data_IF_069231018308
#
_entry.id   IF_069231018308
#
_cell.length_a   1.000
_cell.length_b   1.000
_cell.length_c   1.000
_cell.angle_alpha   90.00
_cell.angle_beta   90.00
_cell.angle_gamma   90.00
#
_symmetry.space_group_name_H-M   'P 1'
#
loop_
_entity.id
_entity.type
_entity.pdbx_description
1 polymer ?
#
# COMPACT_ATOMS: atom_id res chain seq x y z
N UNK A 1 -3.83 -0.53 6.87
CA UNK A 1 -3.95 0.16 6.36
C UNK A 1 -5.41 0.15 5.05
N UNK A 2 -6.67 0.39 4.91
CA UNK A 2 -7.44 -0.40 3.89
C UNK A 2 -7.41 0.42 2.88
N UNK A 3 -7.21 -0.10 1.82
CA UNK A 3 -6.78 1.10 0.43
C UNK A 3 -8.60 0.75 -0.36
N UNK A 4 -9.12 1.51 -0.51
CA UNK A 4 -10.17 1.47 -1.82
C UNK A 4 -9.63 1.75 -3.48
N UNK A 5 -11.03 0.99 -3.70
CA UNK A 5 -10.63 1.48 -5.48
C UNK A 5 -10.17 2.82 -5.94
N UNK A 6 -10.63 3.62 -5.65
CA UNK A 6 -10.18 5.52 -5.90
C UNK A 6 -8.97 5.88 -5.28
N UNK A 7 -8.23 4.53 -4.70
CA UNK A 7 -6.52 5.00 -4.64
C UNK A 7 -6.30 4.82 -6.01
N UNK A 8 -6.61 3.69 -6.29
CA UNK A 8 -5.98 3.23 -7.91
C UNK A 8 -6.25 3.92 -9.14
N UNK A 9 -5.10 5.15 -9.66
CA UNK A 9 -5.37 5.50 -10.68
C UNK A 9 -4.30 4.87 -11.70
N UNK A 10 -4.86 4.36 -12.87
CA UNK A 10 -3.83 3.79 -13.96
C UNK A 10 -3.18 5.09 -14.45
N UNK A 11 -4.08 6.38 -14.46
CA UNK A 11 -3.14 7.28 -15.22
C UNK A 11 -2.22 8.10 -14.51
N UNK A 12 -1.70 7.21 -13.52
CA UNK A 12 -0.19 7.46 -12.71
C UNK A 12 0.72 6.78 -13.14
N UNK A 13 0.33 5.48 -13.74
CA UNK A 13 1.61 4.46 -14.66
C UNK A 13 1.37 4.38 -16.19
N UNK A 14 2.48 4.41 -16.91
CA UNK A 14 3.14 4.02 -18.42
C UNK A 14 2.54 2.74 -18.35
N UNK A 15 2.28 2.14 -20.08
CA UNK A 15 2.01 0.71 -20.20
C UNK A 15 3.57 0.03 -19.86
N UNK A 16 4.53 0.43 -19.33
CA UNK A 16 5.23 -0.63 -18.93
C UNK A 16 5.29 -0.66 -17.48
N UNK A 17 4.89 -0.09 -16.79
CA UNK A 17 4.42 -0.25 -14.99
C UNK A 17 3.30 -0.84 -14.86
N UNK A 18 2.29 -0.97 -16.05
CA UNK A 18 1.20 -1.73 -16.40
C UNK A 18 1.50 -3.29 -16.39
N UNK A 19 2.40 -3.27 -17.40
CA UNK A 19 2.93 -4.71 -17.21
C UNK A 19 3.61 -5.32 -16.40
N UNK A 20 4.37 -4.30 -15.23
CA UNK A 20 5.34 -4.90 -13.91
C UNK A 20 4.43 -4.81 -13.01
N UNK A 21 3.23 -4.21 -13.26
CA UNK A 21 1.95 -4.16 -12.25
C UNK A 21 1.39 -6.10 -12.40
N UNK A 22 0.93 -6.28 -13.74
CA UNK A 22 0.08 -7.20 -13.84
C UNK A 22 1.48 -8.36 -13.72
N UNK A 23 2.58 -8.25 -13.97
CA UNK A 23 3.59 -9.46 -13.12
C UNK A 23 3.61 -9.81 -11.59
N UNK A 24 3.33 -8.51 -11.11
CA UNK A 24 3.72 -8.68 -9.88
C UNK A 24 2.61 -9.08 -9.17
N UNK A 25 1.11 -8.33 -9.60
CA UNK A 25 0.26 -9.19 -9.36
C UNK A 25 0.38 -11.10 -9.40
N UNK A 26 0.41 -11.26 -10.30
CA UNK A 26 0.93 -12.67 -10.67
C UNK A 26 1.23 -13.36 -9.59
N UNK A 27 2.79 -12.92 -9.58
CA UNK A 27 3.49 -13.55 -8.14
C UNK A 27 2.90 -13.39 -7.36
N UNK A 28 2.16 -12.47 -6.51
CA UNK A 28 1.17 -12.86 -5.33
C UNK A 28 0.44 -13.79 -5.47
N UNK A 29 -0.37 -14.21 -6.61
CA UNK A 29 -1.19 -15.10 -6.65
C UNK A 29 -0.64 -16.50 -7.02
N UNK A 30 0.75 -16.96 -6.86
CA UNK A 30 1.72 -17.80 -6.86
C UNK A 30 2.04 -18.44 -8.40
N UNK A 31 1.31 -17.65 -8.94
CA UNK A 31 2.17 -18.09 -10.19
C UNK A 31 3.98 -18.28 -10.53
N UNK A 32 4.22 -19.50 -10.74
CA UNK A 32 5.71 -19.58 -10.69
C UNK A 32 5.98 -19.89 -12.40
N UNK A 33 7.55 -20.19 -12.04
CA UNK A 33 8.39 -20.29 -13.48
C UNK A 33 7.98 -19.31 -14.37
N UNK A 34 8.07 -18.18 -14.30
CA UNK A 34 6.88 -16.79 -15.16
C UNK A 34 8.38 -16.35 -16.05
N UNK A 35 8.30 -15.97 -17.11
CA UNK A 35 8.92 -14.95 -17.74
C UNK A 35 8.39 -14.34 -18.83
N UNK A 36 8.71 -12.99 -17.83
CA UNK A 36 8.79 -11.48 -18.85
C UNK A 36 9.53 -11.46 -19.80
N UNK A 37 8.54 -11.27 -20.73
CA UNK A 37 9.59 -10.92 -22.08
C UNK A 37 9.14 -9.64 -22.88
N UNK A 38 10.67 -9.14 -22.19
CA UNK A 38 10.45 -7.24 -22.84
C UNK A 38 11.16 -7.09 -23.89
N UNK A 39 10.41 -6.53 -24.57
CA UNK A 39 11.28 -5.99 -26.35
C UNK A 39 10.24 -6.38 -27.26
N UNK A 40 10.80 -5.94 -28.56
CA UNK A 40 10.00 -5.98 -29.66
C UNK A 40 9.86 -6.94 -30.19
N UNK A 41 10.27 -8.20 -29.72
CA UNK A 41 10.06 -9.44 -30.83
C UNK A 41 8.72 -10.25 -29.88
N UNK A 42 7.51 -9.58 -30.35
CA UNK A 42 6.04 -10.12 -29.85
C UNK A 42 5.70 -10.92 -30.11
N UNK A 43 6.32 -12.33 -29.36
CA UNK A 43 5.99 -13.94 -29.42
C UNK A 43 4.57 -14.15 -28.92
N UNK A 44 3.45 -13.08 -29.25
CA UNK A 44 2.51 -13.54 -29.10
C UNK A 44 1.93 -13.23 -27.24
N UNK A 45 2.42 -12.76 -26.50
CA UNK A 45 2.47 -12.50 -25.18
C UNK A 45 3.28 -11.69 -24.47
N UNK A 46 2.74 -11.23 -23.43
CA UNK A 46 4.06 -10.54 -22.26
C UNK A 46 4.45 -11.27 -21.24
N UNK A 47 3.67 -12.05 -20.65
CA UNK A 47 3.76 -12.62 -19.22
C UNK A 47 3.74 -14.17 -20.01
N UNK A 48 4.54 -15.17 -19.60
CA UNK A 48 4.24 -16.45 -19.30
C UNK A 48 4.69 -17.31 -18.48
N UNK A 49 3.63 -18.42 -17.56
CA UNK A 49 3.90 -18.73 -15.97
C UNK A 49 2.88 -20.35 -16.21
N UNK A 50 3.50 -20.54 -15.28
CA UNK A 50 2.82 -22.15 -14.95
C UNK A 50 2.25 -21.95 -13.64
N UNK A 51 0.97 -23.02 -13.17
CA UNK A 51 0.13 -23.31 -12.23
C UNK A 51 0.53 -24.58 -11.75
N UNK A 52 0.42 -25.14 -10.51
CA UNK A 52 0.58 -26.69 -9.97
C UNK A 52 -1.20 -26.23 -9.71
N UNK A 53 -1.90 -26.92 -10.05
CA UNK A 53 -2.95 -27.75 -10.12
C UNK A 53 -3.11 -28.78 -9.24
N UNK A 54 -3.59 -28.88 -7.64
CA UNK A 54 -3.98 -30.05 -7.21
C UNK A 54 -4.97 -30.53 -7.16
N UNK A 55 -5.35 -31.22 -8.25
CA UNK A 55 -7.11 -32.58 -7.87
C UNK A 55 -7.09 -33.17 -7.35
N UNK A 56 -7.58 -33.98 -6.46
CA UNK A 56 -8.07 -35.00 -5.42
C UNK A 56 -7.97 -36.07 -6.62
N UNK A 57 -8.46 -36.07 -7.89
CA UNK A 57 -8.64 -37.62 -8.68
C UNK A 57 -7.43 -37.75 -9.49
N UNK A 58 -6.87 -36.21 -10.10
CA UNK A 58 -5.78 -36.93 -11.04
C UNK A 58 -4.47 -36.56 -10.30
N UNK A 59 -4.47 -36.39 -9.39
CA UNK A 59 -3.70 -35.51 -8.43
C UNK A 59 -2.83 -34.29 -9.14
N UNK A 60 -1.22 -34.14 -9.15
CA UNK A 60 -0.26 -32.50 -9.34
C UNK A 60 -0.04 -32.67 -10.30
N UNK A 61 -0.59 -31.58 -11.24
CA UNK A 61 -0.08 -31.18 -12.89
C UNK A 61 -0.03 -29.68 -12.62
N UNK A 62 0.45 -29.47 -13.77
CA UNK A 62 1.13 -27.83 -14.14
C UNK A 62 0.32 -27.39 -15.48
N UNK A 63 -0.51 -26.16 -15.59
CA UNK A 63 -0.72 -25.91 -16.63
C UNK A 63 0.11 -24.84 -16.88
N UNK A 64 -0.01 -24.89 -18.12
CA UNK A 64 0.78 -23.31 -18.76
C UNK A 64 0.13 -22.17 -19.20
N UNK A 65 0.03 -21.03 -18.55
CA UNK A 65 -0.78 -19.75 -18.67
C UNK A 65 -0.10 -18.90 -19.71
N UNK A 66 -0.96 -18.12 -20.37
CA UNK A 66 0.02 -17.20 -20.93
C UNK A 66 -1.34 -15.72 -20.71
N UNK A 67 -0.38 -14.55 -20.61
CA UNK A 67 -0.80 -13.12 -20.13
C UNK A 67 -0.67 -12.08 -21.30
N UNK A 68 -1.47 -11.33 -21.91
CA UNK A 68 -1.22 -10.44 -22.95
C UNK A 68 -1.33 -9.36 -22.01
N UNK A 69 -0.51 -7.91 -21.40
CA UNK A 69 -1.40 -6.91 -21.04
C UNK A 69 -1.07 -5.85 -21.88
N UNK A 70 -3.04 -5.28 -21.86
CA UNK A 70 -2.71 -3.99 -22.80
C UNK A 70 -3.68 -2.83 -22.15
N UNK A 71 -2.59 -1.85 -22.07
CA UNK A 71 -2.83 -0.54 -21.99
C UNK A 71 -3.00 0.15 -22.47
N UNK A 72 -4.56 0.42 -22.30
CA UNK A 72 -5.09 1.50 -23.16
C UNK A 72 -6.15 2.81 -22.68
N UNK A 73 -6.27 3.51 -23.25
CA UNK A 73 -7.35 5.02 -23.06
C UNK A 73 -8.27 4.89 -22.98
N UNK A 74 -8.93 3.86 -23.82
CA UNK A 74 -10.33 3.45 -23.96
C UNK A 74 -10.85 2.17 -24.01
N UNK A 75 -10.42 1.38 -25.51
CA UNK A 75 -10.66 0.01 -25.33
C UNK A 75 -9.68 -1.02 -26.23
N UNK A 76 -9.09 -2.27 -25.65
CA UNK A 76 -8.54 -3.09 -26.15
C UNK A 76 -9.50 -3.14 -27.76
N UNK A 77 -8.89 -2.88 -28.85
CA UNK A 77 -9.35 -3.45 -29.94
C UNK A 77 -9.26 -4.87 -30.65
N UNK A 78 -10.22 -5.53 -31.27
CA UNK A 78 -9.99 -6.96 -32.20
C UNK A 78 -8.60 -6.96 -32.86
N UNK A 79 -8.13 -6.54 -33.56
CA UNK A 79 -6.85 -6.18 -33.80
C UNK A 79 -5.69 -6.52 -33.29
N UNK A 80 -5.46 -6.30 -32.11
CA UNK A 80 -4.36 -6.33 -31.07
C UNK A 80 -4.44 -7.91 -30.31
N UNK A 81 -5.58 -8.99 -30.80
CA UNK A 81 -5.92 -9.75 -30.06
C UNK A 81 -5.63 -10.95 -31.00
N UNK A 82 -5.67 -10.99 -32.12
CA UNK A 82 -5.83 -11.84 -33.03
C UNK A 82 -4.80 -12.73 -33.00
N UNK A 83 -3.38 -11.92 -33.56
CA UNK A 83 -1.92 -12.39 -33.69
C UNK A 83 -1.73 -13.39 -32.10
N UNK A 84 -2.12 -12.86 -30.89
CA UNK A 84 -2.03 -13.21 -29.56
C UNK A 84 -2.57 -14.49 -29.24
N UNK A 85 -3.98 -14.49 -29.55
CA UNK A 85 -4.85 -16.20 -29.70
C UNK A 85 -4.00 -16.79 -30.45
N UNK A 86 -3.83 -16.62 -32.12
CA UNK A 86 -3.33 -17.52 -32.77
C UNK A 86 -1.82 -17.82 -32.11
N UNK A 87 -0.91 -17.41 -31.64
CA UNK A 87 0.39 -17.65 -30.56
C UNK A 87 0.09 -18.66 -29.30
N UNK A 88 -1.11 -18.38 -28.60
CA UNK A 88 -1.37 -18.93 -27.95
C UNK A 88 -1.77 -20.64 -28.38
N UNK A 89 -2.70 -20.52 -29.14
CA UNK A 89 -2.82 -21.85 -30.02
C UNK A 89 -2.08 -22.57 -30.44
N UNK A 90 -0.80 -22.68 -31.02
CA UNK A 90 0.17 -22.83 -31.53
C UNK A 90 1.09 -23.34 -30.59
N UNK A 91 0.91 -22.59 -29.06
CA UNK A 91 1.78 -23.06 -28.58
C UNK A 91 1.19 -24.30 -27.21
N UNK A 92 -0.01 -24.29 -27.25
CA UNK A 92 -1.22 -25.34 -26.47
C UNK A 92 -1.44 -25.37 -24.98
N UNK A 93 -1.50 -23.89 -25.20
CA UNK A 93 -1.39 -23.36 -23.42
C UNK A 93 -2.72 -23.81 -22.89
N UNK A 94 -3.11 -23.89 -21.55
CA UNK A 94 -4.55 -24.26 -21.02
C UNK A 94 -4.98 -23.20 -21.09
N UNK A 95 -4.39 -21.91 -20.40
CA UNK A 95 -5.44 -20.67 -20.37
C UNK A 95 -4.39 -19.30 -21.08
N UNK A 96 -5.30 -18.49 -22.11
CA UNK A 96 -4.82 -17.69 -22.50
C UNK A 96 -5.73 -16.21 -21.75
N UNK A 97 -5.11 -15.18 -21.07
CA UNK A 97 -5.46 -14.38 -20.07
C UNK A 97 -5.35 -12.33 -20.66
N UNK A 98 -6.39 -12.42 -21.15
CA UNK A 98 -6.37 -10.96 -21.67
C UNK A 98 -6.30 -9.68 -20.16
N UNK A 99 -4.82 -8.94 -19.40
CA UNK A 99 -5.56 -7.88 -18.50
C UNK A 99 -4.97 -6.66 -19.18
N UNK A 100 -6.33 -5.90 -18.92
CA UNK A 100 -6.18 -4.10 -19.82
C UNK A 100 -6.56 -3.42 -18.39
N UNK A 101 -6.07 -2.13 -18.23
CA UNK A 101 -6.57 -1.47 -17.66
C UNK A 101 -7.85 -0.94 -17.58
N UNK A 102 -8.65 -0.80 -18.77
CA UNK A 102 -9.67 -0.31 -19.51
C UNK A 102 -10.55 -1.94 -19.94
N UNK A 103 -11.05 -2.01 -20.96
CA UNK A 103 -11.59 -3.36 -21.12
C UNK A 103 -11.52 -3.60 -22.82
N UNK A 104 -11.84 -4.61 -23.46
CA UNK A 104 -12.14 -4.85 -24.68
C UNK A 104 -13.04 -4.05 -25.12
N UNK A 105 -13.02 -3.60 -26.25
CA UNK A 105 -14.07 -3.07 -27.53
C UNK A 105 -14.88 -4.01 -27.76
N UNK A 106 -16.30 -3.58 -28.04
CA UNK A 106 -17.40 -4.52 -27.88
C UNK A 106 -17.26 -5.93 -29.16
N UNK A 107 -16.02 -5.24 -30.57
CA UNK A 107 -16.23 -5.98 -31.86
C UNK A 107 -14.96 -7.10 -31.21
N UNK A 108 -14.24 -6.29 -30.28
CA UNK A 108 -12.94 -7.82 -29.11
C UNK A 108 -13.61 -8.58 -28.30
N UNK A 109 -15.10 -8.31 -27.65
CA UNK A 109 -15.87 -9.27 -26.97
C UNK A 109 -16.30 -10.16 -27.52
N UNK A 110 -17.28 -9.73 -28.95
CA UNK A 110 -17.66 -10.56 -29.87
C UNK A 110 -16.77 -11.51 -30.28
N UNK A 111 -15.55 -10.96 -30.73
CA UNK A 111 -14.40 -11.68 -31.27
C UNK A 111 -13.51 -12.87 -30.24
N UNK A 112 -13.52 -12.93 -29.07
CA UNK A 112 -12.90 -13.17 -27.96
C UNK A 112 -14.38 -14.71 -27.43
N UNK A 113 -15.35 -14.02 -27.52
CA UNK A 113 -16.41 -15.36 -27.33
C UNK A 113 -16.55 -16.30 -28.40
N UNK A 114 -16.42 -15.94 -30.02
CA UNK A 114 -16.59 -17.01 -30.74
C UNK A 114 -15.36 -17.28 -30.39
N UNK A 115 -14.20 -17.00 -30.27
CA UNK A 115 -12.79 -17.98 -30.28
C UNK A 115 -12.96 -18.84 -29.10
N UNK A 116 -13.50 -18.67 -28.08
CA UNK A 116 -13.80 -19.17 -27.11
C UNK A 116 -14.45 -20.64 -27.37
N UNK A 117 -15.46 -20.82 -28.38
CA UNK A 117 -15.84 -21.48 -28.68
C UNK A 117 -15.29 -22.76 -29.61
N UNK A 118 -13.80 -22.41 -29.81
CA UNK A 118 -13.07 -23.28 -31.22
C UNK A 118 -11.94 -23.46 -31.21
N UNK A 119 -11.11 -22.81 -29.94
CA UNK A 119 -10.01 -23.14 -29.63
C UNK A 119 -9.72 -24.02 -28.32
N UNK A 120 -8.85 -24.93 -28.41
CA UNK A 120 -8.99 -25.72 -27.29
C UNK A 120 -8.21 -25.48 -25.85
N UNK A 121 -8.67 -23.95 -25.45
CA UNK A 121 -7.80 -23.57 -24.43
C UNK A 121 -8.90 -22.49 -23.49
N UNK A 122 -9.01 -22.06 -22.23
CA UNK A 122 -9.90 -20.93 -21.45
C UNK A 122 -9.20 -19.78 -22.04
N UNK A 123 -9.86 -18.83 -22.62
CA UNK A 123 -9.43 -17.26 -23.08
C UNK A 123 -10.53 -16.44 -21.83
N UNK A 124 -9.07 -15.59 -20.72
CA UNK A 124 -10.08 -14.85 -19.82
C UNK A 124 -10.04 -13.23 -20.17
N UNK A 125 -10.65 -12.55 -19.20
CA UNK A 125 -10.30 -11.07 -19.68
C UNK A 125 -10.17 -10.46 -17.95
N UNK A 126 -9.38 -9.76 -17.77
CA UNK A 126 -9.30 -9.27 -16.43
C UNK A 126 -9.15 -7.86 -16.93
N UNK A 127 -10.22 -7.08 -16.80
CA UNK A 127 -10.22 -5.63 -17.19
C UNK A 127 -10.37 -4.79 -15.82
N UNK A 128 -10.04 -2.97 -16.52
CA UNK A 128 -9.72 -2.73 -15.05
C UNK A 128 -10.23 -2.37 -13.79
N UNK A 129 -11.54 -2.76 -13.98
CA UNK A 129 -12.06 -2.95 -12.65
C UNK A 129 -12.02 -4.00 -11.85
N UNK A 130 -11.91 -5.38 -12.34
CA UNK A 130 -11.48 -6.36 -11.68
C UNK A 130 -9.45 -6.66 -11.09
N UNK A 131 -9.12 -5.86 -12.05
CA UNK A 131 -7.36 -5.72 -11.79
C UNK A 131 -7.89 -4.71 -10.38
N UNK A 132 -8.64 -3.82 -10.23
CA UNK A 132 -8.54 -2.47 -9.06
C UNK A 132 -8.89 -3.63 -7.98
N UNK A 133 -9.67 -4.32 -8.14
CA UNK A 133 -10.64 -5.37 -7.15
C UNK A 133 -9.60 -5.93 -6.81
N UNK A 134 -8.76 -6.73 -7.62
CA UNK A 134 -7.29 -8.11 -7.16
C UNK A 134 -6.22 -6.97 -6.14
N UNK A 135 -6.10 -6.06 -6.67
CA UNK A 135 -5.24 -4.94 -6.41
C UNK A 135 -5.63 -4.83 -4.39
N UNK A 136 -6.50 -4.71 -4.01
CA UNK A 136 -7.17 -4.20 -3.00
C UNK A 136 -6.70 -5.63 -1.84
N UNK A 137 -6.45 -6.83 -2.47
CA UNK A 137 -5.81 -7.37 -1.27
C UNK A 137 -4.59 -7.53 -1.05
N UNK A 138 -3.83 -6.51 -1.83
CA UNK A 138 -2.15 -6.33 -2.04
C UNK A 138 -1.58 -4.98 -1.87
N UNK A 139 -1.89 -4.50 -0.71
CA UNK A 139 -1.94 -3.00 0.28
C UNK A 139 -0.12 -2.71 -0.80
N UNK A 140 1.11 -3.53 -0.62
CA UNK A 140 2.06 -3.22 -1.08
C UNK A 140 2.52 -3.04 -2.51
N UNK A 141 1.61 -3.92 -3.15
CA UNK A 141 1.41 -3.02 -4.63
C UNK A 141 1.13 -1.91 -5.28
N UNK A 142 -0.11 -1.82 -4.15
CA UNK A 142 -0.84 -0.24 -4.38
C UNK A 142 0.05 0.71 -3.89
N UNK A 143 1.23 0.35 -3.04
CA UNK A 143 2.24 1.56 -2.24
C UNK A 143 3.10 1.57 -3.71
N UNK A 144 3.78 0.62 -4.33
CA UNK A 144 4.57 0.49 -5.36
C UNK A 144 4.19 1.01 -6.49
N UNK A 145 2.72 1.42 -7.31
CA UNK A 145 2.50 1.76 -8.24
C UNK A 145 1.59 3.36 -7.91
N UNK A 146 0.62 2.86 -7.28
CA UNK A 146 -0.12 4.38 -7.18
C UNK A 146 0.10 5.48 -6.05
N UNK A 147 0.91 4.98 -5.17
CA UNK A 147 1.42 6.14 -4.00
C UNK A 147 1.79 7.61 -4.38
N UNK A 148 1.93 8.48 -4.28
CA UNK A 148 2.76 9.81 -4.14
C UNK A 148 3.89 9.74 -3.80
N UNK A 149 5.40 10.46 -4.20
CA UNK A 149 6.31 9.87 -4.12
C UNK A 149 6.71 10.55 -2.56
N UNK A 150 5.83 11.02 -2.08
CA UNK A 150 5.53 12.22 -0.52
C UNK A 150 4.89 10.77 0.37
N UNK A 151 4.23 9.92 -0.44
CA UNK A 151 3.69 9.17 0.69
C UNK A 151 4.45 7.74 0.89
N UNK A 152 5.23 7.38 -0.34
CA UNK A 152 6.24 6.82 -0.59
C UNK A 152 7.25 7.05 0.49
N UNK A 153 8.10 8.34 0.73
CA UNK A 153 8.86 8.74 1.16
C UNK A 153 8.50 8.54 2.78
N UNK A 154 7.17 9.55 3.11
CA UNK A 154 6.71 9.11 5.01
C UNK A 154 6.81 7.40 4.92
N UNK A 155 6.27 6.48 4.36
CA UNK A 155 6.12 5.06 4.84
C UNK A 155 7.58 4.56 4.75
N UNK A 156 8.91 5.26 4.25
CA UNK A 156 10.48 5.15 3.52
C UNK A 156 11.09 5.56 5.43
N UNK A 157 10.09 6.41 5.83
CA UNK A 157 10.90 6.73 6.96
C UNK A 157 10.25 6.33 7.91
N UNK A 158 9.66 5.69 8.09
CA UNK A 158 8.37 5.08 8.90
C UNK A 158 8.94 3.76 9.18
N UNK A 159 9.55 2.87 8.07
CA UNK A 159 9.93 1.68 8.07
C UNK A 159 11.75 2.33 8.56
N UNK A 160 12.53 3.28 8.44
CA UNK A 160 13.94 3.54 9.03
C UNK A 160 13.71 3.31 10.58
N UNK A 161 12.52 4.29 10.98
CA UNK A 161 12.54 4.42 12.23
C UNK A 161 12.09 2.63 13.18
N UNK A 162 10.98 1.96 12.73
CA UNK A 162 10.51 0.73 13.20
C UNK A 162 11.41 -0.31 12.87
N UNK A 163 12.26 -0.34 11.94
CA UNK A 163 13.38 -1.47 11.83
C UNK A 163 14.73 -0.74 12.00
N UNK A 164 15.14 0.19 12.37
CA UNK A 164 17.05 0.62 12.86
C UNK A 164 16.58 1.52 13.51
N UNK A 165 15.37 2.22 14.16
CA UNK A 165 15.55 3.28 15.07
C UNK A 165 15.83 3.83 14.87
N UNK A 166 15.88 4.63 13.80
CA UNK A 166 16.19 6.21 12.70
C UNK A 166 15.25 7.10 12.57
N UNK A 167 15.30 7.66 13.36
CA UNK A 167 14.50 9.07 13.15
C UNK A 167 14.81 9.68 12.61
N UNK A 168 13.94 10.64 11.36
CA UNK A 168 14.39 12.01 10.26
C UNK A 168 15.14 12.91 11.01
N UNK A 169 16.35 12.93 10.36
CA UNK A 169 16.97 15.04 10.84
C UNK A 169 16.13 15.18 10.62
N UNK A 170 16.44 16.82 10.92
CA UNK A 170 15.67 17.95 11.03
C UNK A 170 15.63 19.08 9.78
N UNK A 171 16.56 18.13 8.69
CA UNK A 171 16.52 19.12 7.56
C UNK A 171 15.22 17.86 6.51
N UNK A 172 15.32 16.86 6.72
CA UNK A 172 14.10 15.69 6.48
C UNK A 172 12.89 16.50 6.25
N UNK A 173 12.86 16.47 8.09
CA UNK A 173 11.21 16.49 8.25
C UNK A 173 11.21 18.37 7.99
N UNK A 174 12.19 19.54 7.49
CA UNK A 174 11.85 20.85 6.94
C UNK A 174 11.27 20.30 5.84
N UNK A 175 11.91 20.05 4.95
CA UNK A 175 11.88 19.26 3.17
C UNK A 175 10.10 18.49 3.77
N UNK A 176 10.10 17.64 4.54
CA UNK A 176 8.82 17.12 4.33
C UNK A 176 7.74 17.91 4.92
N UNK A 177 7.87 18.54 5.87
CA UNK A 177 6.95 19.98 5.99
C UNK A 177 6.26 20.71 4.41
N UNK A 178 7.49 21.24 3.54
CA UNK A 178 7.20 21.86 2.33
C UNK A 178 6.31 21.24 1.66
N UNK A 179 6.08 19.79 1.20
CA UNK A 179 5.75 18.79 0.57
C UNK A 179 4.75 17.53 0.72
N UNK A 180 4.21 18.20 2.04
CA UNK A 180 3.18 16.59 2.60
C UNK A 180 1.87 17.54 2.53
N UNK A 181 1.01 16.36 1.95
CA UNK A 181 -0.06 16.70 1.65
C UNK A 181 -0.78 15.55 3.12
N UNK A 182 -1.43 15.75 4.27
CA UNK A 182 -2.05 15.30 5.31
C UNK A 182 -3.00 14.14 4.68
N UNK A 183 -3.89 14.83 3.50
CA UNK A 183 -5.28 13.73 3.30
C UNK A 183 -4.71 12.71 2.70
N UNK A 184 -3.58 12.30 1.82
CA UNK A 184 -2.95 11.45 1.22
C UNK A 184 -2.64 10.00 2.18
N UNK A 185 -2.02 10.59 3.36
CA UNK A 185 -1.23 9.98 4.56
C UNK A 185 -2.49 9.06 5.45
N UNK A 186 -1.89 7.44 6.12
CA UNK A 186 -2.41 6.99 7.16
C UNK A 186 -2.23 7.60 8.14
N UNK A 187 -3.49 7.19 8.85
CA UNK A 187 -3.42 7.58 10.10
C UNK A 187 -1.76 7.21 11.31
N UNK A 188 -1.41 6.05 11.12
CA UNK A 188 0.35 5.71 11.61
C UNK A 188 1.14 6.48 10.84
N UNK A 189 0.90 6.81 9.26
CA UNK A 189 1.99 8.05 8.93
C UNK A 189 1.87 9.60 9.56
N UNK A 190 0.72 9.70 9.93
CA UNK A 190 0.30 11.25 10.11
C UNK A 190 0.86 11.12 11.71
N UNK A 191 0.75 10.55 12.47
CA UNK A 191 1.10 10.16 14.05
C UNK A 191 3.09 10.45 14.28
N UNK A 192 3.56 9.54 13.34
CA UNK A 192 4.53 9.05 13.23
C UNK A 192 4.83 10.64 12.44
N UNK A 193 4.70 11.30 12.09
CA UNK A 193 5.49 13.20 11.38
C UNK A 193 5.45 13.69 12.77
N UNK A 194 4.30 13.77 13.53
CA UNK A 194 4.67 14.62 14.91
C UNK A 194 5.58 13.89 16.29
N UNK A 195 5.80 12.41 15.99
CA UNK A 195 5.89 11.72 16.83
C UNK A 195 7.63 12.47 16.47
N UNK A 196 7.79 12.57 15.30
CA UNK A 196 9.38 12.15 15.09
C UNK A 196 9.83 14.20 15.16
N UNK A 197 8.59 14.97 14.38
CA UNK A 197 9.05 16.50 15.11
C UNK A 197 9.35 16.48 16.57
N UNK A 198 8.26 15.90 17.48
CA UNK A 198 8.98 15.73 19.17
C UNK A 198 9.64 15.62 19.01
N UNK A 199 10.44 14.40 19.02
CA UNK A 199 11.93 13.70 19.26
C UNK A 199 13.08 14.66 18.41
N UNK A 200 12.67 15.25 17.63
CA UNK A 200 13.74 16.31 17.07
C UNK A 200 13.92 16.47 18.12
N UNK A 201 15.63 17.07 17.82
CA UNK A 201 16.14 18.20 18.96
C UNK A 201 15.69 19.75 18.47
N UNK A 202 15.30 20.14 17.81
CA UNK A 202 14.57 21.11 17.18
C UNK A 202 14.22 22.12 18.52
N UNK A 203 15.52 23.34 18.05
CA UNK A 203 15.55 24.24 19.00
C UNK A 203 15.63 25.80 17.79
N UNK A 204 14.46 26.31 17.46
CA UNK A 204 14.35 27.61 16.84
C UNK A 204 15.71 28.76 16.81
N UNK A 205 16.34 28.88 18.16
CA UNK A 205 17.34 29.49 18.20
C UNK A 205 18.80 28.84 17.45
N UNK A 206 18.67 27.24 17.59
CA UNK A 206 19.70 26.50 16.84
C UNK A 206 19.81 25.98 15.36
N UNK A 207 18.53 26.44 14.71
CA UNK A 207 17.91 26.30 13.55
C UNK A 207 18.76 26.97 12.51
N UNK A 208 20.08 25.61 11.92
CA UNK A 208 21.28 26.00 10.50
C UNK A 208 20.52 27.25 9.76
N UNK A 209 21.42 27.91 9.46
CA UNK A 209 20.51 29.38 8.73
C UNK A 209 19.36 28.92 7.27
N UNK A 210 19.86 28.30 6.80
CA UNK A 210 19.52 27.92 5.56
C UNK A 210 17.84 26.65 5.85
N UNK A 211 17.44 27.20 7.18
CA UNK A 211 16.26 26.48 7.47
C UNK A 211 15.35 27.79 8.12
N UNK A 212 13.85 27.94 7.64
CA UNK A 212 12.99 28.44 8.85
C UNK A 212 12.67 27.57 9.51
N UNK A 213 11.70 28.30 10.74
CA UNK A 213 11.40 28.37 12.26
C UNK A 213 9.94 27.38 11.36
N UNK A 214 9.76 26.28 11.43
CA UNK A 214 8.28 24.86 11.39
C UNK A 214 8.14 24.59 11.74
N UNK A 215 6.77 24.36 11.96
CA UNK A 215 5.92 23.02 12.75
C UNK A 215 4.82 22.38 11.83
N UNK A 216 4.01 21.26 11.98
CA UNK A 216 3.18 20.36 11.58
C UNK A 216 1.93 20.52 12.17
N UNK A 217 1.63 21.62 12.51
CA UNK A 217 -0.02 21.74 13.29
C UNK A 217 -0.85 21.77 12.28
N UNK A 218 -0.76 21.79 10.85
CA UNK A 218 -1.53 21.42 9.86
C UNK A 218 -1.93 20.11 10.00
N UNK A 219 -1.11 19.21 10.62
CA UNK A 219 -1.49 17.55 10.52
C UNK A 219 -2.63 17.29 11.14
N UNK A 220 -2.92 17.96 12.66
CA UNK A 220 -4.11 17.59 13.48
C UNK A 220 -5.04 17.64 13.23
N UNK A 221 -5.78 18.53 12.20
CA UNK A 221 -6.93 18.19 11.48
C UNK A 221 -7.08 17.07 10.87
N UNK A 222 -6.07 16.79 9.95
CA UNK A 222 -6.24 15.50 9.52
C UNK A 222 -6.32 13.76 10.51
N UNK A 223 -5.43 14.18 11.10
CA UNK A 223 -5.44 13.50 12.65
C UNK A 223 -6.86 13.23 13.08
N UNK A 224 -7.43 14.27 13.68
CA UNK A 224 -8.67 14.22 14.17
C UNK A 224 -9.69 13.22 13.54
N UNK A 225 -9.89 13.01 12.33
CA UNK A 225 -10.61 12.34 11.29
C UNK A 225 -10.58 11.44 11.63
N UNK A 226 -8.92 10.80 11.76
CA UNK A 226 -8.83 8.98 12.26
C UNK A 226 -9.19 8.58 13.69
N UNK A 227 -10.11 9.78 14.16
CA UNK A 227 -10.66 8.56 15.62
C UNK A 227 -10.58 7.61 15.68
N UNK A 228 -10.32 6.21 16.43
CA UNK A 228 -10.74 5.35 16.45
C UNK A 228 -10.78 4.57 18.23
N UNK A 229 -10.64 5.46 18.92
CA UNK A 229 -10.94 5.36 20.37
C UNK A 229 -11.53 5.79 21.34
N UNK A 230 -12.27 5.73 22.42
CA UNK A 230 -12.85 6.94 22.99
C UNK A 230 -11.71 7.88 23.13
N UNK A 231 -12.39 8.96 24.16
CA UNK A 231 -11.55 10.20 24.96
C UNK A 231 -12.18 10.00 26.35
N UNK A 232 -11.48 9.98 27.34
CA UNK A 232 -10.03 10.12 27.27
C UNK A 232 -9.38 8.47 26.96
N UNK A 233 -8.35 8.55 26.26
CA UNK A 233 -7.60 7.35 26.02
C UNK A 233 -7.33 6.50 27.56
N UNK A 234 -7.98 5.51 27.74
CA UNK A 234 -7.07 4.66 29.16
C UNK A 234 -5.94 3.90 28.97
N UNK A 235 -4.94 4.80 29.24
CA UNK A 235 -3.79 4.43 28.98
C UNK A 235 -3.55 2.95 30.10
N UNK A 236 -4.58 2.67 31.33
CA UNK A 236 -4.19 1.59 32.29
C UNK A 236 -4.70 -0.05 31.89
N UNK A 237 -6.25 0.31 30.40
CA UNK A 237 -6.55 -0.83 29.95
C UNK A 237 -5.33 -0.83 29.05
N UNK A 238 -4.72 -0.47 28.36
CA UNK A 238 -4.09 -0.03 27.37
C UNK A 238 -2.57 -1.31 27.49
N UNK A 239 -2.25 -0.89 28.81
CA UNK A 239 -1.12 -1.73 29.54
C UNK A 239 -1.16 -2.65 30.36
N UNK A 240 -2.10 -3.08 30.64
CA UNK A 240 -2.15 -3.70 31.98
C UNK A 240 -2.05 -3.28 33.15
N UNK A 241 -2.00 -4.24 34.56
CA UNK A 241 -1.40 -3.24 35.66
C UNK A 241 -0.23 -3.71 35.70
N UNK A 242 0.01 -2.36 37.09
CA UNK A 242 1.57 -2.04 37.16
C UNK A 242 2.57 -3.24 37.35
N UNK A 243 2.05 -4.41 37.22
CA UNK A 243 2.87 -5.34 37.69
C UNK A 243 3.70 -5.98 36.26
N UNK A 244 2.68 -5.35 35.11
CA UNK A 244 2.99 -6.09 33.70
C UNK A 244 3.93 -5.09 33.62
N UNK A 245 4.20 -3.93 33.66
CA UNK A 245 5.17 -2.50 33.31
C UNK A 245 6.45 -2.51 34.12
N UNK A 246 6.27 -2.71 35.38
CA UNK A 246 7.73 -3.63 36.17
C UNK A 246 8.87 -4.71 35.14
N UNK A 247 7.77 -5.32 34.76
CA UNK A 247 8.27 -6.58 34.00
C UNK A 247 8.80 -6.33 32.60
N UNK A 248 7.93 -5.31 32.23
CA UNK A 248 8.23 -4.84 30.71
C UNK A 248 9.79 -3.92 30.92
N UNK A 249 9.86 -3.09 32.12
CA UNK A 249 11.05 -2.47 31.74
C UNK A 249 11.99 -3.26 32.34
N UNK A 250 11.86 -4.01 33.17
CA UNK A 250 12.87 -4.89 34.21
C UNK A 250 13.44 -5.92 32.78
N UNK A 251 12.49 -6.29 32.05
CA UNK A 251 13.17 -7.24 30.68
C UNK A 251 13.60 -6.17 29.77
N UNK A 252 13.46 -5.07 29.42
CA UNK A 252 13.83 -3.83 28.59
C UNK A 252 15.47 -4.05 28.80
N UNK A 253 15.95 -3.64 30.06
CA UNK A 253 17.25 -2.88 30.99
C UNK A 253 18.57 -4.63 30.92
N UNK A 254 17.56 -6.01 30.17
CA UNK A 254 18.53 -7.28 30.57
C UNK A 254 19.31 -7.69 29.65
N UNK A 255 18.58 -7.10 28.12
CA UNK A 255 18.63 -7.85 26.96
C UNK A 255 18.88 -6.94 25.50
N UNK A 256 20.36 -6.73 25.29
CA UNK A 256 20.20 -5.69 24.29
C UNK A 256 19.30 -6.60 22.64
N UNK A 257 18.30 -7.51 22.78
CA UNK A 257 17.61 -8.17 21.64
C UNK A 257 15.99 -7.73 21.96
N UNK A 258 15.66 -6.67 22.96
CA UNK A 258 14.18 -6.81 23.51
C UNK A 258 13.76 -5.55 22.52
N UNK A 259 12.97 -5.87 21.62
CA UNK A 259 12.48 -4.53 20.57
C UNK A 259 12.37 -3.28 21.43
N UNK A 260 12.77 -1.79 21.07
CA UNK A 260 12.40 -0.78 21.96
C UNK A 260 10.87 -0.70 22.04
N UNK A 261 10.39 -0.49 23.25
CA UNK A 261 9.31 0.09 22.94
C UNK A 261 9.16 1.30 22.94
N UNK A 262 8.78 2.17 22.17
CA UNK A 262 8.40 3.47 22.38
C UNK A 262 6.97 3.74 22.25
N UNK A 263 6.33 5.16 22.94
CA UNK A 263 5.40 4.91 23.60
C UNK A 263 5.39 6.93 23.76
N UNK A 264 4.10 7.23 22.95
CA UNK A 264 4.22 8.50 22.82
C UNK A 264 2.16 9.03 23.30
N UNK A 265 2.34 9.85 24.34
CA UNK A 265 0.69 10.78 23.97
C UNK A 265 1.57 11.68 24.21
N UNK A 266 0.12 12.29 22.91
CA UNK A 266 0.22 13.82 23.02
C UNK A 266 -1.62 14.24 23.03
N UNK A 267 -1.47 15.82 23.87
CA UNK A 267 -2.61 16.22 23.57
C UNK A 267 -2.50 17.64 22.75
N UNK A 268 -3.31 17.61 21.85
CA UNK A 268 -3.34 18.67 20.83
C UNK A 268 -5.01 19.62 21.38
N UNK A 269 -5.19 21.10 21.41
CA UNK A 269 -6.07 21.83 21.70
C UNK A 269 -6.78 22.56 20.49
N UNK A 270 -7.44 22.50 19.76
CA UNK A 270 -7.73 22.87 18.29
C UNK A 270 -8.47 24.29 19.16
N UNK A 271 -8.43 25.28 18.58
CA UNK A 271 -9.25 26.87 18.63
C UNK A 271 -10.56 26.49 18.48
N UNK A 272 -10.80 25.66 17.79
CA UNK A 272 -12.35 24.84 17.91
C UNK A 272 -12.87 24.12 18.65
N UNK A 273 -12.11 24.10 20.43
CA UNK A 273 -12.24 23.35 21.60
C UNK A 273 -12.47 22.16 21.20
N UNK A 274 -12.06 21.53 20.25
CA UNK A 274 -11.41 19.88 20.15
C UNK A 274 -9.89 19.19 20.80
N UNK A 275 -10.06 18.39 22.00
CA UNK A 275 -9.00 18.22 22.51
C UNK A 275 -8.87 16.62 22.00
N UNK A 276 -7.96 16.47 20.81
CA UNK A 276 -7.28 15.04 20.13
C UNK A 276 -6.17 14.67 21.06
N UNK A 277 -6.73 13.17 21.69
CA UNK A 277 -5.33 12.56 21.79
C UNK A 277 -5.12 12.03 21.59
N UNK A 278 -3.85 11.45 21.04
CA UNK A 278 -3.28 10.31 20.76
C UNK A 278 -2.11 9.78 20.86
N UNK A 279 -2.44 8.00 20.68
CA UNK A 279 -0.92 7.31 21.30
C UNK A 279 -0.66 6.43 20.42
N UNK A 280 0.92 6.43 20.28
CA UNK A 280 1.35 5.78 19.42
C UNK A 280 2.32 4.78 20.20
N UNK A 281 1.87 3.71 19.95
CA UNK A 281 3.21 1.91 20.35
C UNK A 281 3.71 1.66 19.25
N UNK A 282 5.23 1.70 19.42
CA UNK A 282 5.65 0.53 18.71
C UNK A 282 6.63 -0.21 19.45
N UNK A 283 6.19 -2.01 18.65
CA UNK A 283 6.78 -3.16 19.54
C UNK A 283 6.76 -4.33 18.37
N UNK A 284 7.71 -4.57 18.72
CA UNK A 284 8.05 -6.00 17.50
C UNK A 284 8.01 -5.71 16.21
N UNK A 285 8.56 -4.36 16.24
CA UNK A 285 8.63 -3.95 14.67
C UNK A 285 6.99 -3.67 13.94
N UNK A 286 6.03 -3.40 14.84
CA UNK A 286 4.97 -3.01 14.33
C UNK A 286 4.64 -1.46 15.43
N UNK A 287 3.84 -0.65 14.35
CA UNK A 287 3.46 0.35 15.12
C UNK A 287 1.64 -0.27 15.06
N UNK A 288 1.20 0.90 16.51
CA UNK A 288 -0.03 0.97 16.61
C UNK A 288 -0.33 2.26 16.98
N UNK A 289 -1.84 2.57 16.22
CA UNK A 289 -1.58 4.47 16.64
C UNK A 289 -3.54 4.23 16.88
N UNK A 290 -3.54 4.88 18.39
CA UNK A 290 -5.05 5.44 19.17
C UNK A 290 -5.66 6.90 18.61
N UNK A 291 -6.20 6.91 18.35
CA UNK A 291 -6.79 8.36 18.17
C UNK A 291 -8.28 8.85 18.75
N UNK A 292 -7.91 9.85 19.84
CA UNK A 292 -9.56 9.95 20.13
C UNK A 292 -9.91 11.61 20.17
N UNK A 293 -11.29 11.77 20.34
CA UNK A 293 -11.62 13.70 20.02
C UNK A 293 -12.13 13.44 21.26
N UNK A 294 -12.21 14.74 22.02
CA UNK A 294 -12.68 14.59 23.12
C UNK A 294 -13.23 16.33 22.91
N UNK A 295 -14.75 16.94 23.18
CA UNK A 295 -15.11 18.06 22.77
C UNK A 295 -15.13 18.58 24.35
N UNK A 296 -15.23 20.07 24.91
CA UNK A 296 -14.76 20.46 26.64
C UNK A 296 -16.04 20.87 26.76
N UNK A 297 -17.33 19.83 26.30
CA UNK A 297 -18.62 20.43 26.81
C UNK A 297 -18.75 19.06 28.33
N UNK A 298 -17.23 18.70 28.72
CA UNK A 298 -17.87 18.25 30.19
C UNK A 298 -16.77 18.54 31.54
N UNK A 299 -16.59 19.80 30.88
CA UNK A 299 -16.10 20.25 32.55
C UNK A 299 -16.64 21.58 33.24
N UNK A 300 -17.83 21.01 32.61
CA UNK A 300 -18.94 21.79 33.99
C UNK A 300 -20.54 21.06 34.42
N UNK A 301 -20.02 20.15 35.38
CA UNK A 301 -20.86 19.51 36.41
C UNK A 301 -20.43 19.42 37.63
#
# INVERSE_FOLDING_TARGET
MVFQEQDINFDRIDWRQFEELCFDLLMKYQYHDMIWLQGSADAGRDIEALVTVVNPLLGTYVEKWFFECKFYTSGVPMVELVSKIAWAEANKVKHFVLMTNTHPTKDAWDFLKLKQQIVNFNIHVIDGKLIKSKLLAFPDIIVKYFSDDTVVWVKNLVKQWVFQDALPDIKTLSKLREVVEPSKLGKEDLVFILFAFQQSDYDEDLLPYDIEPFNFEFIWTEVSKHANTSYPIDLIEDFGSDEDWGRIISMSKGNEQLDKFVYVAQSHHDDDKQNVQILLKSYARQITVKIANGNDTMNNL
#
